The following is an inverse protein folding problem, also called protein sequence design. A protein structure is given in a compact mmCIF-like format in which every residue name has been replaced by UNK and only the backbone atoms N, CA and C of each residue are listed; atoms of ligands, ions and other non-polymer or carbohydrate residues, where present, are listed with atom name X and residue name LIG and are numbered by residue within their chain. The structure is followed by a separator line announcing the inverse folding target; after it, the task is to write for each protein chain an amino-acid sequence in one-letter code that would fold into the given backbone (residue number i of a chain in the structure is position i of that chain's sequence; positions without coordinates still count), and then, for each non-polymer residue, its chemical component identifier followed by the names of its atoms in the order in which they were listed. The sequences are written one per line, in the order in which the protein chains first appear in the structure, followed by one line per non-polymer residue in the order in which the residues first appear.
data_IF_386581904436
#
_entry.id   IF_386581904436
#
_cell.length_a   1.000
_cell.length_b   1.000
_cell.length_c   1.000
_cell.angle_alpha   90.00
_cell.angle_beta   90.00
_cell.angle_gamma   90.00
#
_symmetry.space_group_name_H-M   'P 1'
#
loop_
_entity.id
_entity.type
_entity.pdbx_description
1 polymer ?
#
# COMPACT_ATOMS: atom_id res chain seq x y z
N UNK A 1 8.74 17.53 -7.28
CA UNK A 1 8.85 17.63 -5.84
C UNK A 1 7.80 17.48 -4.91
N UNK A 2 8.09 16.88 -3.67
CA UNK A 2 7.21 16.43 -2.83
C UNK A 2 6.48 17.55 -2.32
N UNK A 3 5.00 17.88 -1.90
CA UNK A 3 4.51 18.61 -1.66
C UNK A 3 4.31 18.68 -0.14
N UNK A 4 4.55 19.73 0.70
CA UNK A 4 4.44 19.23 2.15
C UNK A 4 3.14 20.00 2.79
N UNK A 5 2.17 19.67 2.06
CA UNK A 5 1.00 20.82 2.41
C UNK A 5 -0.20 19.91 2.25
N UNK A 6 -1.14 19.57 3.36
CA UNK A 6 -2.44 18.82 2.77
C UNK A 6 -3.41 19.68 2.81
N UNK A 7 -4.09 19.57 1.37
CA UNK A 7 -4.93 20.40 1.38
C UNK A 7 -5.81 18.91 0.47
N UNK A 8 -7.28 19.86 -0.18
CA UNK A 8 -8.17 18.92 -0.68
C UNK A 8 -7.77 18.87 -2.35
N UNK A 9 -8.03 17.91 -3.06
CA UNK A 9 -7.27 17.72 -4.25
C UNK A 9 -8.23 18.29 -5.09
N UNK A 10 -8.44 18.56 -6.07
CA UNK A 10 -9.29 19.12 -7.09
C UNK A 10 -10.30 17.90 -7.87
N UNK A 11 -11.25 18.27 -8.14
CA UNK A 11 -11.99 17.09 -8.44
C UNK A 11 -12.32 15.82 -7.58
N UNK A 12 -12.40 16.18 -6.47
CA UNK A 12 -13.03 15.28 -5.47
C UNK A 12 -13.69 16.08 -4.13
N UNK A 13 -14.47 15.41 -3.71
CA UNK A 13 -14.91 16.46 -2.00
C UNK A 13 -13.87 16.63 -0.96
N UNK A 14 -14.27 17.72 0.03
CA UNK A 14 -13.29 17.91 0.79
C UNK A 14 -12.39 16.91 1.17
N UNK A 15 -12.65 16.23 2.22
CA UNK A 15 -12.48 15.50 2.72
C UNK A 15 -11.99 14.05 1.93
N UNK A 16 -12.51 13.56 1.22
CA UNK A 16 -12.32 12.59 0.06
C UNK A 16 -10.53 13.25 -0.74
N UNK A 17 -10.42 14.74 -0.86
CA UNK A 17 -9.34 15.58 -1.34
C UNK A 17 -8.57 15.53 -0.57
N UNK A 18 -8.99 15.84 0.95
CA UNK A 18 -7.59 15.94 1.75
C UNK A 18 -6.65 14.38 1.76
N UNK A 19 -7.73 13.66 2.36
CA UNK A 19 -7.47 11.75 2.13
C UNK A 19 -6.02 11.11 0.93
N UNK A 20 -6.86 11.85 -0.50
CA UNK A 20 -5.80 11.55 -1.43
C UNK A 20 -4.55 12.14 -1.40
N UNK A 21 -4.52 13.49 -1.38
CA UNK A 21 -3.31 14.22 -0.76
C UNK A 21 -2.61 13.81 0.36
N UNK A 22 -3.26 13.03 1.42
CA UNK A 22 -2.28 12.42 2.36
C UNK A 22 -1.74 11.22 2.15
N UNK A 23 -2.43 10.37 0.79
CA UNK A 23 -2.04 9.40 0.42
C UNK A 23 -0.80 9.44 -0.63
N UNK A 24 -0.84 10.76 -1.46
CA UNK A 24 -0.13 10.90 -2.34
C UNK A 24 1.15 11.02 -2.00
N UNK A 25 1.19 11.98 -0.70
CA UNK A 25 1.94 12.21 -0.11
C UNK A 25 2.80 11.34 0.47
N UNK A 26 2.18 10.10 1.26
CA UNK A 26 3.03 8.81 1.73
C UNK A 26 3.60 7.96 0.41
N UNK A 27 2.78 7.88 -0.53
CA UNK A 27 3.18 7.17 -1.65
C UNK A 27 4.64 8.34 -2.33
N UNK A 28 5.13 9.04 -2.76
CA UNK A 28 5.77 9.92 -2.82
C UNK A 28 7.10 9.87 -2.28
N UNK A 29 7.21 9.41 -1.32
CA UNK A 29 8.09 9.51 0.20
C UNK A 29 8.70 8.57 -0.07
N UNK A 30 7.50 7.05 0.00
CA UNK A 30 7.98 5.99 0.09
C UNK A 30 8.74 5.47 -1.22
N UNK A 31 8.53 6.37 -2.54
CA UNK A 31 9.05 6.23 -4.13
C UNK A 31 10.72 6.37 -3.86
N UNK A 32 10.61 7.85 -3.30
CA UNK A 32 11.97 8.60 -2.95
C UNK A 32 12.85 7.57 -2.23
N UNK A 33 12.25 7.24 -1.27
CA UNK A 33 13.04 5.61 -0.79
C UNK A 33 13.47 4.76 -1.54
N UNK A 34 13.01 4.11 -2.54
CA UNK A 34 13.00 2.82 -3.13
C UNK A 34 13.46 3.13 -4.68
N UNK A 35 13.38 4.60 -5.05
CA UNK A 35 13.93 4.71 -6.58
C UNK A 35 15.22 4.02 -7.16
N UNK A 36 16.40 4.20 -6.22
CA UNK A 36 17.38 3.70 -6.95
C UNK A 36 17.84 3.00 -5.98
N UNK A 37 17.13 1.87 -6.13
CA UNK A 37 17.54 0.36 -5.02
C UNK A 37 17.81 -0.92 -6.22
N UNK A 38 18.66 -1.48 -6.15
CA UNK A 38 19.63 -2.56 -7.10
C UNK A 38 18.65 -4.03 -6.63
N UNK A 39 18.33 -4.37 -7.80
CA UNK A 39 17.19 -5.83 -7.50
C UNK A 39 18.54 -6.97 -6.57
N UNK A 40 19.63 -6.54 -6.31
CA UNK A 40 20.06 -7.18 -5.05
C UNK A 40 20.12 -6.85 -3.21
N UNK A 41 19.91 -5.46 -3.37
CA UNK A 41 19.46 -5.00 -2.14
C UNK A 41 17.55 -5.14 -1.72
N UNK A 42 17.05 -5.49 -2.76
CA UNK A 42 15.52 -5.54 -2.58
C UNK A 42 15.34 -7.12 -2.31
N UNK A 43 16.52 -8.10 -2.93
CA UNK A 43 15.75 -9.57 -2.55
C UNK A 43 16.85 -9.59 -1.05
N UNK A 44 17.46 -8.95 -0.51
CA UNK A 44 18.66 -9.27 0.27
C UNK A 44 17.62 -9.25 1.69
N UNK A 45 17.91 -10.36 2.25
CA UNK A 45 16.90 -10.67 3.60
C UNK A 45 18.40 -10.16 4.39
N UNK A 46 18.57 -9.71 5.51
CA UNK A 46 18.64 -9.04 6.47
C UNK A 46 18.74 -10.32 7.62
N UNK A 47 17.43 -10.58 8.16
CA UNK A 47 17.56 -11.02 9.31
C UNK A 47 16.80 -12.37 8.89
N UNK A 48 16.75 -13.62 9.39
CA UNK A 48 15.89 -14.76 8.74
C UNK A 48 14.91 -15.04 8.92
N UNK A 49 13.64 -14.29 10.34
CA UNK A 49 12.95 -14.17 10.30
C UNK A 49 11.94 -12.84 9.95
N UNK A 50 12.60 -11.76 9.04
CA UNK A 50 12.08 -10.91 8.33
C UNK A 50 11.49 -10.99 6.72
N UNK A 51 11.34 -9.73 6.48
CA UNK A 51 10.68 -9.57 5.03
C UNK A 51 11.56 -9.12 4.10
N UNK A 52 12.21 -9.49 3.06
CA UNK A 52 12.58 -8.21 2.16
C UNK A 52 12.49 -6.79 1.21
N UNK A 53 13.02 -6.42 0.92
CA UNK A 53 12.05 -4.99 0.92
C UNK A 53 11.63 -5.40 -0.60
N UNK A 54 11.79 -6.01 -1.42
CA UNK A 54 10.55 -6.15 -2.45
C UNK A 54 9.53 -7.09 -1.46
N UNK A 55 9.27 -8.09 -1.32
CA UNK A 55 8.01 -8.74 -0.59
C UNK A 55 7.17 -7.55 0.54
N UNK A 56 7.95 -6.26 1.12
CA UNK A 56 7.52 -5.30 1.70
C UNK A 56 6.32 -4.41 0.36
N UNK A 57 7.75 -4.31 -0.74
CA UNK A 57 6.72 -3.09 -1.79
C UNK A 57 5.86 -4.05 -2.32
N UNK A 58 5.33 -5.15 -2.36
CA UNK A 58 4.11 -6.47 -2.76
C UNK A 58 3.01 -5.98 -1.90
N UNK A 59 3.65 -5.89 -0.67
CA UNK A 59 2.47 -6.16 0.62
C UNK A 59 2.07 -5.01 0.74
N UNK A 60 2.75 -3.81 0.54
CA UNK A 60 2.14 -2.17 0.76
C UNK A 60 0.81 -2.05 -0.81
N UNK A 61 1.37 -2.98 -2.07
CA UNK A 61 -0.08 -2.50 -3.01
C UNK A 61 -1.19 -3.82 -2.92
N UNK A 62 -0.53 -4.90 -2.32
CA UNK A 62 -1.34 -5.90 -1.93
C UNK A 62 -2.44 -5.14 -0.82
N UNK A 63 -2.02 -4.19 0.35
CA UNK A 63 -3.47 -4.19 1.24
C UNK A 63 -4.00 -2.89 0.72
N UNK A 64 -3.30 -2.21 -0.47
CA UNK A 64 -4.16 -1.14 -1.14
C UNK A 64 -4.86 -1.54 -1.94
N UNK A 65 -4.57 -2.62 -2.93
CA UNK A 65 -5.86 -3.84 -3.65
C UNK A 65 -7.05 -4.48 -2.84
N UNK A 66 -6.36 -4.78 -1.70
CA UNK A 66 -7.91 -5.67 -0.79
C UNK A 66 -8.45 -4.44 -0.39
N UNK A 67 -8.02 -3.69 0.51
CA UNK A 67 -8.96 -2.36 0.52
C UNK A 67 -9.87 -1.64 -0.75
N UNK A 68 -9.31 -1.56 -1.63
CA UNK A 68 -10.65 -1.34 -3.17
C UNK A 68 -11.79 -2.51 -2.91
N UNK A 69 -11.12 -3.70 -3.06
CA UNK A 69 -12.66 -4.89 -3.00
C UNK A 69 -13.50 -4.59 -1.72
N UNK A 70 -12.86 -4.52 -0.65
CA UNK A 70 -13.45 -4.53 1.10
C UNK A 70 -14.47 -3.18 0.42
N UNK A 71 -13.65 -1.98 0.08
CA UNK A 71 -14.24 -0.76 0.79
C UNK A 71 -15.67 -0.20 -0.79
N UNK A 72 -15.29 -0.74 -1.66
CA UNK A 72 -15.64 -0.05 -3.09
C UNK A 72 -16.49 -1.06 -3.62
N UNK A 73 -16.46 -2.13 -3.59
CA UNK A 73 -16.79 -3.58 -4.04
C UNK A 73 -17.92 -4.23 -3.01
N UNK A 74 -17.49 -4.15 -1.78
CA UNK A 74 -18.45 -4.16 -0.75
C UNK A 74 -18.29 -6.47 -0.62
N UNK A 75 -17.58 -7.01 -1.10
CA UNK A 75 -17.23 -8.30 -0.71
C UNK A 75 -15.74 -8.90 -0.61
N UNK A 76 -15.62 -9.69 -0.36
CA UNK A 76 -14.37 -10.44 -0.08
C UNK A 76 -13.67 -10.55 -1.25
N UNK A 77 -12.57 -10.83 -1.59
CA UNK A 77 -11.43 -11.41 -2.48
C UNK A 77 -12.19 -12.97 -3.39
N UNK A 78 -12.25 -13.11 -4.53
CA UNK A 78 -12.78 -14.35 -5.24
C UNK A 78 -11.09 -14.89 -5.53
N UNK A 79 -11.14 -16.61 -5.66
CA UNK A 79 -10.29 -17.10 -5.35
C UNK A 79 -8.87 -17.03 -6.48
N UNK A 80 -9.35 -16.04 -7.46
CA UNK A 80 -8.74 -15.58 -8.34
C UNK A 80 -7.18 -14.52 -7.70
N UNK A 81 -8.17 -13.44 -6.92
CA UNK A 81 -7.92 -12.43 -6.33
C UNK A 81 -6.77 -12.97 -5.13
N UNK A 82 -7.15 -13.68 -4.51
CA UNK A 82 -6.83 -14.03 -3.50
C UNK A 82 -5.21 -14.75 -3.66
N UNK A 83 -5.29 -15.62 -5.27
CA UNK A 83 -4.33 -16.39 -5.45
C UNK A 83 -3.14 -15.33 -6.05
N UNK A 84 -3.17 -14.13 -6.48
CA UNK A 84 -2.78 -13.26 -6.97
C UNK A 84 -1.99 -12.43 -6.03
N UNK A 85 -3.19 -11.87 -4.60
CA UNK A 85 -2.55 -10.97 -3.81
C UNK A 85 -2.25 -12.15 -2.51
N UNK A 86 -2.36 -13.21 -2.00
CA UNK A 86 -2.44 -14.39 -1.13
C UNK A 86 -0.63 -14.11 -0.23
N UNK A 87 0.01 -14.33 -0.95
CA UNK A 87 1.66 -14.63 -0.64
C UNK A 87 2.53 -13.31 -0.29
N UNK A 88 1.71 -11.63 -0.53
CA UNK A 88 2.04 -10.76 -0.48
C UNK A 88 1.39 -10.40 0.42
N UNK A 89 0.15 -10.29 0.85
CA UNK A 89 -0.95 -10.01 2.15
C UNK A 89 0.24 -11.11 3.29
N UNK A 90 0.16 -12.06 3.25
CA UNK A 90 0.91 -12.78 4.73
C UNK A 90 2.16 -12.81 4.98
N UNK A 91 3.13 -12.50 3.72
CA UNK A 91 4.25 -11.81 4.19
C UNK A 91 5.13 -13.46 4.16
N UNK A 92 6.28 -13.33 5.38
CA UNK A 92 6.88 -14.34 5.78
C UNK A 92 7.83 -15.16 4.89
N UNK A 93 8.06 -16.29 4.85
CA UNK A 93 9.35 -16.77 4.44
C UNK A 93 8.71 -17.51 2.53
N UNK A 94 6.92 -18.04 2.58
CA UNK A 94 6.74 -17.92 0.88
C UNK A 94 6.44 -16.74 0.11
N UNK A 95 6.94 -15.59 0.39
CA UNK A 95 6.70 -14.24 0.39
C UNK A 95 8.41 -14.17 -0.34
N UNK A 96 9.36 -14.42 1.24
CA UNK A 96 10.76 -14.00 0.76
C UNK A 96 11.15 -14.83 -0.34
N UNK A 97 10.58 -16.28 -0.46
CA UNK A 97 11.00 -17.24 -1.69
C UNK A 97 10.55 -16.84 -3.49
N UNK A 98 8.83 -16.22 -3.51
CA UNK A 98 8.13 -16.02 -4.38
C UNK A 98 8.02 -14.85 -5.20
N UNK A 99 8.34 -13.40 -4.33
CA UNK A 99 8.60 -12.17 -4.28
C UNK A 99 10.04 -12.24 -4.08
N UNK A 100 10.49 -12.21 -5.62
CA UNK A 100 12.52 -12.15 -5.78
C UNK A 100 12.39 -11.83 -7.34
N UNK A 101 13.62 -11.62 -7.54
CA UNK A 101 14.05 -11.10 -9.18
C UNK A 101 13.30 -10.23 -9.63
N UNK A 102 12.68 -8.99 -9.35
CA UNK A 102 12.06 -8.05 -10.38
C UNK A 102 12.81 -6.66 -9.67
N UNK A 103 12.39 -6.10 -10.95
CA UNK A 103 13.51 -5.00 -10.71
C UNK A 103 12.75 -3.74 -9.69
N UNK A 104 13.15 -2.91 -9.16
CA UNK A 104 12.71 -1.94 -8.80
C UNK A 104 11.69 -1.22 -9.29
N UNK A 105 11.57 -1.18 -10.97
CA UNK A 105 10.10 -0.10 -11.59
C UNK A 105 9.56 -1.17 -12.16
N UNK A 106 8.98 -2.81 -11.27
CA UNK A 106 8.32 -3.66 -11.47
C UNK A 106 7.31 -3.46 -10.53
N UNK A 107 7.78 -3.05 -9.13
CA UNK A 107 7.21 -3.25 -7.55
C UNK A 107 6.62 -1.60 -7.84
N UNK A 108 7.11 -0.46 -8.31
CA UNK A 108 6.41 0.58 -8.66
C UNK A 108 5.37 0.87 -9.74
N UNK A 109 5.81 0.40 -10.55
CA UNK A 109 4.51 0.20 -11.79
C UNK A 109 3.29 -0.48 -11.03
N UNK A 110 3.52 -1.30 -10.15
CA UNK A 110 2.56 -2.11 -9.40
C UNK A 110 1.68 -1.30 -8.40
N UNK A 111 2.52 -0.30 -7.46
CA UNK A 111 2.22 0.93 -6.76
C UNK A 111 1.36 1.72 -7.22
N UNK A 112 1.93 2.29 -8.72
CA UNK A 112 1.17 2.88 -9.48
C UNK A 112 -0.05 2.41 -10.15
N UNK A 113 -0.39 1.44 -10.55
CA UNK A 113 -1.70 0.43 -11.05
C UNK A 113 -2.64 0.09 -9.97
N UNK A 114 -2.33 0.18 -9.02
CA UNK A 114 -3.19 0.13 -7.76
C UNK A 114 -3.74 1.38 -7.43
N UNK A 115 -3.10 2.29 -7.02
CA UNK A 115 -3.26 3.91 -6.79
C UNK A 115 -3.94 4.45 -8.62
N UNK A 116 -3.91 4.03 -9.35
CA UNK A 116 -4.79 4.36 -10.39
C UNK A 116 -5.62 4.05 -10.21
N UNK A 117 -6.67 2.94 -9.87
CA UNK A 117 -7.67 2.17 -9.20
C UNK A 117 -8.37 2.81 -8.47
N UNK A 118 -7.60 3.29 -7.19
CA UNK A 118 -7.88 4.18 -6.43
C UNK A 118 -8.78 5.31 -6.50
N UNK A 119 -7.79 6.25 -7.06
CA UNK A 119 -7.63 7.48 -7.82
C UNK A 119 -9.28 7.77 -8.60
N UNK A 120 -9.04 7.00 -9.58
CA UNK A 120 -10.35 6.99 -10.45
C UNK A 120 -11.59 6.38 -9.69
N UNK A 121 -11.85 5.70 -8.72
CA UNK A 121 -12.90 5.48 -7.81
C UNK A 121 -13.41 6.65 -7.15
N UNK A 122 -12.62 7.20 -6.19
CA UNK A 122 -12.85 7.91 -5.82
C UNK A 122 -13.74 9.25 -6.17
N UNK A 123 -13.16 9.58 -7.26
CA UNK A 123 -13.48 10.74 -8.16
C UNK A 123 -15.15 10.72 -8.13
N UNK A 124 -15.67 9.20 -8.24
CA UNK A 124 -17.16 8.64 -8.21
C UNK A 124 -17.91 8.90 -6.42
N UNK A 125 -17.27 9.28 -5.95
CA UNK A 125 -17.20 9.23 -4.82
C UNK A 125 -17.70 10.63 -3.95
N UNK A 126 -18.33 10.48 -2.39
CA UNK A 126 -18.26 11.80 -1.45
C UNK A 126 -17.76 11.62 -0.72
N UNK A 127 -17.98 12.86 0.25
CA UNK A 127 -17.37 12.82 1.57
C UNK A 127 -18.40 11.62 2.83
N UNK A 128 -19.60 11.76 2.27
CA UNK A 128 -20.12 10.86 2.76
C UNK A 128 -20.14 9.53 2.92
N UNK A 129 -19.96 9.28 1.72
CA UNK A 129 -19.25 7.63 1.46
C UNK A 129 -18.11 7.17 2.30
N UNK A 130 -17.43 7.82 2.95
CA UNK A 130 -16.01 7.93 3.96
C UNK A 130 -16.50 7.74 5.25
N UNK A 131 -18.21 8.35 5.67
CA UNK A 131 -18.32 7.95 6.90
C UNK A 131 -19.54 6.39 7.13
N UNK A 132 -19.45 6.06 6.01
CA UNK A 132 -20.92 4.76 5.75
C UNK A 132 -19.93 3.51 6.84
N UNK A 133 -20.79 3.21 7.59
CA UNK A 133 -20.09 1.75 7.74
C UNK A 133 -20.78 0.74 8.05
N UNK A 134 -19.91 -0.32 8.16
CA UNK A 134 -19.84 -1.98 7.91
C UNK A 134 -19.35 -2.43 9.20
N UNK A 135 -19.87 -3.59 9.63
CA UNK A 135 -19.40 -4.58 10.42
C UNK A 135 -18.53 -6.07 9.95
N UNK A 136 -17.40 -5.96 10.78
CA UNK A 136 -16.59 -7.17 10.47
C UNK A 136 -17.32 -8.67 10.77
N UNK A 137 -17.25 -9.75 10.31
CA UNK A 137 -17.60 -11.14 10.44
C UNK A 137 -17.55 -10.94 12.48
N UNK A 138 -16.58 -10.58 13.37
CA UNK A 138 -17.32 -10.82 14.20
C UNK A 138 -17.81 -9.40 15.25
N UNK A 139 -18.31 -8.43 14.44
CA UNK A 139 -19.14 -7.80 14.32
C UNK A 139 -18.62 -6.24 15.18
N UNK A 140 -17.58 -6.14 14.71
CA UNK A 140 -16.94 -4.87 15.09
C UNK A 140 -16.73 -4.02 13.94
N UNK A 141 -17.40 -2.70 14.52
CA UNK A 141 -17.57 -1.35 13.35
C UNK A 141 -16.76 -0.79 12.69
N UNK A 142 -16.94 -0.46 11.34
CA UNK A 142 -15.52 -0.02 11.01
C UNK A 142 -16.22 0.85 9.73
N UNK A 143 -15.70 2.24 9.52
CA UNK A 143 -15.88 3.38 8.46
C UNK A 143 -15.04 3.13 6.93
N UNK A 144 -15.68 3.25 5.66
CA UNK A 144 -14.95 3.40 4.79
C UNK A 144 -13.74 4.61 5.13
N UNK A 145 -13.77 5.48 5.87
CA UNK A 145 -12.67 6.44 6.23
C UNK A 145 -11.08 5.95 7.40
N UNK A 146 -12.00 4.71 7.88
CA UNK A 146 -10.69 3.98 8.52
C UNK A 146 -10.09 2.97 7.61
N UNK A 147 -10.56 2.72 6.88
CA UNK A 147 -9.91 1.19 5.94
C UNK A 147 -8.83 2.36 4.84
N UNK A 148 -9.14 3.47 4.41
CA UNK A 148 -8.63 4.23 3.94
C UNK A 148 -7.19 4.91 4.53
N UNK A 149 -7.76 5.16 5.71
CA UNK A 149 -6.49 6.07 7.02
C UNK A 149 -5.30 4.47 7.24
N UNK A 150 -5.97 3.66 7.03
CA UNK A 150 -5.49 1.95 7.30
C UNK A 150 -4.52 1.73 6.04
N UNK A 151 -4.87 1.95 5.19
CA UNK A 151 -3.67 1.76 3.71
C UNK A 151 -2.53 2.89 3.90
N UNK A 152 -3.25 4.12 4.00
CA UNK A 152 -1.92 4.82 4.40
C UNK A 152 -0.94 4.48 5.71
N UNK A 153 -1.61 4.09 6.95
CA UNK A 153 -0.72 3.86 7.97
C UNK A 153 0.17 3.19 8.03
N UNK A 154 -0.69 1.73 7.15
CA UNK A 154 0.45 0.37 6.88
C UNK A 154 1.52 0.73 6.27
N UNK A 155 1.47 1.67 5.30
CA UNK A 155 2.30 2.02 3.85
C UNK A 155 3.27 2.85 5.00
N UNK A 156 3.19 3.36 5.53
CA UNK A 156 3.88 4.40 6.22
C UNK A 156 5.02 3.92 7.30
N UNK A 157 4.19 2.71 8.10
CA UNK A 157 4.40 1.90 9.01
C UNK A 157 6.12 0.85 7.90
N UNK A 158 5.30 0.19 7.37
CA UNK A 158 6.50 -0.73 6.42
C UNK A 158 7.81 0.21 6.01
N UNK A 159 7.40 1.78 5.28
CA UNK A 159 8.19 2.71 4.65
C UNK A 159 9.64 2.48 5.83
N UNK A 160 9.03 2.63 7.12
CA UNK A 160 10.07 2.49 8.13
C UNK A 160 10.70 1.41 8.39
N UNK A 161 9.87 0.56 7.92
CA UNK A 161 10.83 -0.45 7.91
C UNK A 161 11.54 -0.63 6.97
N UNK A 162 11.84 -0.48 5.61
CA UNK A 162 12.80 0.01 4.65
C UNK A 162 13.56 0.73 4.91
N UNK A 163 13.34 1.89 5.80
CA UNK A 163 14.56 2.72 5.67
C UNK A 163 15.17 1.98 6.90
N UNK A 164 15.19 0.83 7.86
CA UNK A 164 15.96 0.14 8.40
C UNK A 164 16.86 -0.76 7.57
N UNK A 165 16.23 -1.28 7.20
CA UNK A 165 17.11 -2.48 6.17
C UNK A 165 17.87 -1.73 4.99
N UNK A 166 17.33 -0.34 4.45
CA UNK A 166 18.44 0.23 3.97
C UNK A 166 19.45 0.53 4.76
N UNK A 167 19.41 1.00 5.58
CA UNK A 167 21.05 1.55 6.62
C UNK A 167 21.55 -0.22 6.92
N UNK A 168 20.82 -0.99 7.32
CA UNK A 168 21.78 -2.01 7.19
C UNK A 168 22.35 -2.57 6.18
N UNK A 169 21.62 -2.72 5.08
CA UNK A 169 22.61 -2.82 3.73
C UNK A 169 23.60 -1.61 3.54
N UNK A 170 24.03 -0.75 4.62
CA UNK A 170 25.15 0.66 3.91
C UNK A 170 26.02 -0.14 5.14
N UNK A 171 25.54 -0.37 5.80
CA UNK A 171 26.95 -0.62 7.06
C UNK A 171 27.45 -1.76 6.86
N UNK A 172 27.79 -2.24 5.41
CA UNK A 172 28.45 -3.47 5.54
C UNK A 172 29.41 -2.96 4.33
#
# INVERSE_FOLDING_TARGET
MINYRIKPVENYSEKIGELISMLTHTREVTLSEIKDLRLEELDRLIHDNGNTIGAILKHIAAIEAVHQVISFERRDLTEAELKDWKTALELGETARHKIKSQQVEEYIKTLENVRKTTLSTFKKLDDEWLYKENTWHNGIAYNNYYLWFHVMEDEINHRGQIRLLKRRLRER
#
